data_IF_247053871343
#
_entry.id   IF_247053871343
#
_cell.length_a   1.000
_cell.length_b   1.000
_cell.length_c   1.000
_cell.angle_alpha   90.00
_cell.angle_beta   90.00
_cell.angle_gamma   90.00
#
_symmetry.space_group_name_H-M   'P 1'
#
loop_
_entity.id
_entity.type
_entity.pdbx_description
1 polymer ?
#
# COMPACT_ATOMS: atom_id res chain seq x y z
N UNK A 1 -0.48 21.15 -1.43
CA UNK A 1 -0.84 21.08 -2.55
C UNK A 1 -2.11 21.10 -3.51
N UNK A 2 -2.03 20.69 -4.43
CA UNK A 2 -3.51 20.51 -5.24
C UNK A 2 -4.19 19.11 -4.30
N UNK A 3 -3.52 18.09 -4.39
CA UNK A 3 -4.17 17.27 -3.48
C UNK A 3 -4.47 17.48 -2.11
N UNK A 4 -3.99 18.39 -1.55
CA UNK A 4 -4.70 18.57 -0.19
C UNK A 4 -6.50 18.99 -0.04
N UNK A 5 -6.12 20.07 -0.96
CA UNK A 5 -7.45 20.36 -2.05
C UNK A 5 -8.74 19.19 -2.10
N UNK A 6 -8.10 18.01 -3.02
CA UNK A 6 -8.83 17.37 -3.34
C UNK A 6 -9.37 16.67 -2.19
N UNK A 7 -8.55 16.16 -1.26
CA UNK A 7 -8.83 15.54 -0.24
C UNK A 7 -10.05 16.48 0.96
N UNK A 8 -9.45 17.57 0.85
CA UNK A 8 -10.28 18.40 1.76
C UNK A 8 -12.15 18.31 1.02
N UNK A 9 -12.71 18.92 0.03
CA UNK A 9 -13.46 18.44 -0.88
C UNK A 9 -14.17 17.40 -1.14
N UNK A 10 -13.31 16.50 -0.64
CA UNK A 10 -13.72 15.22 -0.94
C UNK A 10 -14.48 14.77 0.67
N UNK A 11 -13.65 15.33 1.85
CA UNK A 11 -14.09 15.00 2.88
C UNK A 11 -15.47 15.88 3.62
N UNK A 12 -15.34 16.99 2.43
CA UNK A 12 -17.15 18.11 2.78
C UNK A 12 -18.10 17.36 2.04
N UNK A 13 -18.04 16.77 1.18
CA UNK A 13 -19.02 15.57 0.62
C UNK A 13 -19.36 14.72 0.99
N UNK A 14 -18.49 14.66 2.45
CA UNK A 14 -18.68 13.22 3.23
C UNK A 14 -18.37 11.86 2.72
N UNK A 15 -17.29 11.96 1.80
CA UNK A 15 -16.29 10.79 1.89
C UNK A 15 -15.60 10.92 3.36
N UNK A 16 -15.53 9.49 3.52
CA UNK A 16 -14.48 8.89 4.42
C UNK A 16 -12.75 8.59 3.89
N UNK A 17 -12.14 9.78 4.14
CA UNK A 17 -10.59 10.07 3.69
C UNK A 17 -9.58 9.60 4.33
N UNK A 18 -9.09 8.56 4.21
CA UNK A 18 -7.70 8.46 4.54
C UNK A 18 -6.06 9.23 3.69
N UNK A 19 -5.37 9.89 4.99
CA UNK A 19 -4.38 10.58 4.03
C UNK A 19 -3.26 9.48 4.41
N UNK A 20 -2.58 9.31 3.18
CA UNK A 20 -1.68 8.60 3.02
C UNK A 20 -0.33 9.66 2.94
N UNK A 21 0.55 9.71 3.35
CA UNK A 21 1.80 10.43 3.61
C UNK A 21 3.11 9.33 3.65
N UNK A 22 3.47 8.89 2.10
CA UNK A 22 4.65 7.75 2.63
C UNK A 22 6.02 8.22 3.23
N UNK A 23 6.26 9.67 3.46
CA UNK A 23 7.34 9.76 4.24
C UNK A 23 7.02 9.68 5.75
N UNK A 24 6.02 8.93 5.72
CA UNK A 24 5.37 9.09 7.42
C UNK A 24 6.17 7.82 8.24
N UNK A 25 6.09 7.61 9.53
CA UNK A 25 6.99 6.80 10.29
C UNK A 25 5.76 5.59 9.98
N UNK A 26 6.68 4.10 10.06
CA UNK A 26 6.02 3.11 9.61
C UNK A 26 5.10 2.37 10.54
N UNK A 27 4.60 1.80 10.30
CA UNK A 27 3.66 1.29 11.22
C UNK A 27 4.17 0.12 12.38
N UNK A 28 5.06 -0.75 11.29
CA UNK A 28 6.37 -1.65 12.28
C UNK A 28 7.62 -0.71 12.01
N UNK A 29 8.47 0.19 12.80
CA UNK A 29 9.11 1.17 12.28
C UNK A 29 10.47 0.42 13.43
N UNK A 30 10.60 -0.90 13.63
CA UNK A 30 11.56 -1.90 13.72
C UNK A 30 12.26 -2.14 12.51
N UNK A 31 11.38 -2.59 11.77
CA UNK A 31 11.85 -3.14 10.52
C UNK A 31 11.60 -2.27 9.13
N UNK A 32 11.15 -1.46 9.25
CA UNK A 32 10.69 -0.12 8.13
C UNK A 32 11.22 1.11 8.43
N UNK A 33 11.84 1.36 7.46
CA UNK A 33 12.18 3.00 7.67
C UNK A 33 11.01 3.97 7.07
N UNK A 34 10.29 3.67 6.73
CA UNK A 34 9.21 4.79 6.53
C UNK A 34 8.03 3.83 6.15
N UNK A 35 6.97 4.65 5.88
CA UNK A 35 5.65 4.14 5.39
C UNK A 35 5.79 3.16 4.15
N UNK A 36 6.40 3.94 2.91
CA UNK A 36 6.13 3.72 1.89
C UNK A 36 6.67 2.85 1.82
N UNK A 37 8.26 2.60 2.31
CA UNK A 37 8.93 1.32 2.52
C UNK A 37 7.87 -0.09 2.64
N UNK A 38 7.37 -0.28 3.84
CA UNK A 38 6.76 -0.80 4.35
C UNK A 38 5.59 -1.49 3.88
N UNK A 39 4.44 -0.36 2.81
CA UNK A 39 3.38 -0.61 2.02
C UNK A 39 4.02 -1.06 1.00
N UNK A 40 5.05 -1.06 0.25
CA UNK A 40 5.89 -1.48 -0.70
C UNK A 40 6.34 -3.04 -0.59
N UNK A 41 6.63 -3.27 0.78
CA UNK A 41 7.23 -4.58 1.01
C UNK A 41 5.86 -5.72 1.07
N UNK A 42 5.11 -5.24 2.54
CA UNK A 42 3.84 -5.93 2.75
C UNK A 42 3.26 -6.63 1.47
N UNK A 43 2.77 -5.09 0.77
CA UNK A 43 1.77 -5.04 -0.79
C UNK A 43 2.24 -6.11 -1.54
N UNK A 44 3.45 -5.70 -1.91
CA UNK A 44 4.36 -6.84 -2.99
C UNK A 44 4.46 -8.13 -2.36
N UNK A 45 4.44 -8.81 -1.16
CA UNK A 45 4.70 -9.86 -0.46
C UNK A 45 3.11 -10.66 -0.70
N UNK A 46 1.89 -9.38 -0.68
CA UNK A 46 0.99 -10.22 -0.07
C UNK A 46 0.45 -10.61 -1.66
N UNK A 47 0.71 -9.82 -3.30
CA UNK A 47 0.73 -9.97 -4.57
C UNK A 47 1.65 -11.59 -4.79
N UNK A 48 2.54 -11.94 -3.92
CA UNK A 48 3.73 -12.54 -4.44
C UNK A 48 2.90 -14.25 -3.86
N UNK A 49 2.34 -13.64 -2.87
CA UNK A 49 1.60 -14.91 -1.90
C UNK A 49 0.33 -15.14 -2.37
N UNK A 50 0.14 -14.81 -3.74
CA UNK A 50 -1.89 -14.67 -4.19
C UNK A 50 -2.62 -14.39 -3.18
N UNK A 51 -2.51 -13.89 -2.16
CA UNK A 51 -3.78 -12.94 -1.19
C UNK A 51 -4.48 -11.71 -2.46
N UNK A 52 -3.52 -11.15 -3.15
CA UNK A 52 -4.01 -10.21 -3.77
C UNK A 52 -4.18 -10.95 -5.47
N UNK A 53 -5.28 -10.73 -5.96
CA UNK A 53 -4.85 -11.20 -7.28
C UNK A 53 -5.42 -9.71 -7.93
N UNK A 54 -4.25 -9.14 -9.41
CA UNK A 54 -4.67 -7.87 -9.39
C UNK A 54 -5.03 -8.62 -10.68
N UNK A 55 -5.66 -9.34 -11.15
CA UNK A 55 -6.41 -9.74 -12.51
C UNK A 55 -5.09 -9.49 -13.89
N UNK A 56 -5.95 -8.86 -14.97
CA UNK A 56 -5.27 -8.90 -15.82
C UNK A 56 -4.47 -7.39 -15.27
N UNK A 57 -3.69 -7.62 -15.45
CA UNK A 57 -2.35 -6.60 -15.22
C UNK A 57 -1.72 -5.28 -15.99
N UNK A 58 -2.54 -4.39 -15.82
CA UNK A 58 -2.21 -3.38 -17.03
C UNK A 58 -0.15 -3.65 -17.51
N UNK A 59 0.20 -3.10 -18.23
CA UNK A 59 1.37 -3.68 -18.73
C UNK A 59 2.87 -2.73 -17.74
N UNK A 60 1.97 -1.50 -17.76
CA UNK A 60 2.68 -0.29 -16.95
C UNK A 60 2.68 0.05 -15.69
N UNK A 61 1.40 -0.82 -14.93
CA UNK A 61 1.29 -1.43 -13.49
C UNK A 61 2.93 -2.02 -13.31
N UNK A 62 2.54 -3.84 -14.24
CA UNK A 62 3.62 -4.72 -13.98
C UNK A 62 5.25 -4.14 -13.77
N UNK A 63 5.38 -3.54 -14.93
CA UNK A 63 6.72 -2.32 -15.40
C UNK A 63 7.24 -1.76 -13.59
N UNK A 64 6.30 -1.14 -13.35
CA UNK A 64 6.07 -0.29 -12.05
C UNK A 64 6.92 -1.28 -10.39
N UNK A 65 5.57 -2.26 -10.45
CA UNK A 65 5.82 -3.15 -9.41
C UNK A 65 7.43 -3.45 -9.48
N UNK A 66 8.24 -3.89 -10.49
CA UNK A 66 8.91 -4.41 -10.85
C UNK A 66 9.96 -3.77 -10.67
N UNK A 67 9.94 -2.43 -10.69
CA UNK A 67 11.46 -1.92 -11.46
C UNK A 67 11.55 -1.11 -9.79
N UNK A 68 11.15 -1.05 -8.82
CA UNK A 68 11.59 -0.34 -8.11
C UNK A 68 12.27 -1.45 -6.93
N UNK A 69 13.63 -0.96 -6.92
CA UNK A 69 14.40 -1.51 -5.35
C UNK A 69 14.05 -1.68 -4.47
N UNK A 70 14.44 -2.85 -3.43
CA UNK A 70 14.57 -2.46 -2.25
C UNK A 70 16.40 -2.26 -1.82
N UNK A 71 15.87 -1.98 -0.37
CA UNK A 71 17.70 -0.96 -0.23
C UNK A 71 17.30 -1.05 1.86
N UNK A 72 18.47 -1.39 2.10
CA UNK A 72 18.32 -1.78 3.72
C UNK A 72 19.25 -0.28 3.74
N UNK A 73 18.56 0.83 4.89
CA UNK A 73 19.01 1.50 5.52
C UNK A 73 20.10 1.93 6.48
N UNK A 74 20.96 2.88 6.85
CA UNK A 74 21.89 2.30 8.05
C UNK A 74 21.64 2.26 9.33
N UNK A 75 20.87 1.99 9.45
CA UNK A 75 19.95 1.33 10.63
C UNK A 75 19.42 0.25 10.70
N UNK A 76 20.26 -0.65 9.34
CA UNK A 76 19.37 -2.03 8.91
C UNK A 76 17.56 -1.79 8.60
N UNK A 77 17.33 -1.06 8.79
CA UNK A 77 15.84 -1.26 8.06
C UNK A 77 15.42 -1.07 6.53
N UNK A 78 14.31 -1.83 6.26
CA UNK A 78 13.83 -1.96 5.07
C UNK A 78 13.46 -0.90 4.59
N UNK A 79 13.63 -0.19 3.03
CA UNK A 79 13.15 1.21 2.38
C UNK A 79 13.37 0.30 0.88
N UNK A 80 12.35 1.20 0.63
CA UNK A 80 12.36 1.38 -1.19
C UNK A 80 13.41 2.45 -1.56
N UNK A 81 13.80 2.33 -2.52
CA UNK A 81 14.66 3.54 -3.54
C UNK A 81 14.13 4.71 -4.08
N UNK A 82 14.46 5.65 -3.75
CA UNK A 82 13.54 7.22 -3.42
C UNK A 82 13.21 7.27 -5.24
N UNK A 83 12.18 8.17 -5.38
CA UNK A 83 11.66 8.29 -6.63
C UNK A 83 12.87 9.57 -7.53
N UNK A 84 13.79 10.48 -6.71
CA UNK A 84 14.81 10.92 -6.78
C UNK A 84 15.79 10.01 -7.76
N UNK A 85 16.05 9.01 -6.65
CA UNK A 85 17.10 7.68 -7.58
C UNK A 85 16.73 7.10 -8.91
N UNK A 86 15.47 6.91 -8.53
CA UNK A 86 15.04 6.01 -10.24
C UNK A 86 15.17 6.77 -11.22
N UNK A 87 14.14 8.06 -10.97
CA UNK A 87 13.98 9.04 -12.21
C UNK A 87 15.98 9.50 -12.49
N UNK A 88 17.26 9.45 -11.78
CA UNK A 88 18.21 9.74 -12.06
C UNK A 88 18.82 8.65 -12.96
N UNK A 89 18.22 7.07 -12.30
CA UNK A 89 18.66 6.27 -12.89
C UNK A 89 18.04 5.92 -14.75
N UNK A 90 16.96 6.90 -14.76
CA UNK A 90 16.41 6.85 -16.06
C UNK A 90 14.42 5.60 -15.83
N UNK A 91 14.68 5.87 -14.54
CA UNK A 91 13.40 5.17 -14.41
C UNK A 91 12.34 6.27 -13.88
N UNK A 92 11.16 5.91 -14.63
CA UNK A 92 9.70 6.60 -14.18
C UNK A 92 9.56 6.57 -13.04
N UNK A 93 8.35 7.82 -12.39
CA UNK A 93 8.69 7.16 -10.97
C UNK A 93 7.13 6.35 -11.17
N UNK A 94 7.19 5.20 -10.09
CA UNK A 94 6.42 4.42 -10.27
C UNK A 94 4.64 4.80 -9.63
N UNK A 95 4.37 5.82 -9.88
CA UNK A 95 3.13 6.27 -9.69
C UNK A 95 1.47 5.85 -9.07
N UNK A 96 1.31 4.69 -10.17
CA UNK A 96 0.12 3.56 -10.15
C UNK A 96 0.54 2.50 -9.49
N UNK A 97 2.01 1.99 -9.44
CA UNK A 97 2.27 0.92 -8.04
C UNK A 97 1.74 1.50 -6.81
N UNK A 98 2.44 3.15 -6.37
CA UNK A 98 2.43 3.57 -5.37
C UNK A 98 0.58 4.03 -5.13
N UNK A 99 -0.05 4.07 -6.13
CA UNK A 99 -1.47 4.08 -5.60
C UNK A 99 -2.06 2.89 -5.20
N UNK A 100 -1.63 1.82 -5.98
CA UNK A 100 -2.31 0.85 -6.26
C UNK A 100 -1.72 0.07 -4.47
N UNK A 101 -0.75 -0.38 -4.34
CA UNK A 101 -0.13 -0.89 -2.92
C UNK A 101 -0.94 0.38 -1.70
N UNK A 102 -0.61 1.47 -2.07
CA UNK A 102 -1.46 1.98 -0.71
C UNK A 102 -2.46 2.09 -0.70
N UNK A 103 -3.62 1.66 -1.87
CA UNK A 103 -5.23 1.50 -1.31
C UNK A 103 -5.24 -0.01 -0.84
N UNK A 104 -4.18 -1.22 -1.31
CA UNK A 104 -4.48 -2.23 -1.02
C UNK A 104 -3.88 -2.53 0.68
N UNK A 105 -2.83 -1.91 0.97
CA UNK A 105 -2.49 -2.06 2.54
C UNK A 105 -2.54 -1.15 3.46
N UNK A 106 -3.05 -0.16 3.33
CA UNK A 106 -3.60 1.19 3.99
C UNK A 106 -5.33 1.09 3.55
N UNK A 107 -5.84 0.12 2.76
CA UNK A 107 -7.03 -0.67 3.04
C UNK A 107 -7.62 -1.29 4.20
N UNK A 108 -6.54 -2.31 3.70
CA UNK A 108 -6.94 -3.62 4.73
C UNK A 108 -6.36 -3.29 6.34
N UNK A 109 -5.55 -2.52 6.23
CA UNK A 109 -4.93 -2.03 7.68
C UNK A 109 -5.96 -0.49 8.48
N UNK A 110 -6.57 -0.27 7.20
CA UNK A 110 -7.70 0.63 8.08
C UNK A 110 -8.78 0.79 8.52
N UNK A 111 -9.28 -0.72 8.05
CA UNK A 111 -10.75 -1.17 8.21
C UNK A 111 -10.58 -2.06 9.72
N UNK A 112 -10.22 -1.80 10.09
CA UNK A 112 -9.94 -2.15 11.55
C UNK A 112 -9.26 -3.78 11.35
N UNK A 113 -8.35 -3.90 12.46
CA UNK A 113 -7.71 -5.32 12.91
C UNK A 113 -7.26 -6.34 12.31
N UNK A 114 -6.17 -6.29 12.06
CA UNK A 114 -4.98 -7.65 12.12
C UNK A 114 -4.74 -7.23 13.25
N UNK A 115 -5.43 -8.04 13.99
CA UNK A 115 -4.32 -7.75 15.62
C UNK A 115 -3.31 -8.70 15.51
N UNK A 116 -2.99 -8.75 17.07
CA UNK A 116 -1.73 -9.45 17.03
C UNK A 116 -2.14 -11.04 16.94
N UNK A 117 -3.14 -11.42 17.12
CA UNK A 117 -3.64 -12.78 17.05
C UNK A 117 -4.23 -13.54 15.82
N UNK A 118 -4.33 -12.45 14.76
CA UNK A 118 -4.32 -12.49 12.99
C UNK A 118 -2.82 -12.94 12.84
N UNK A 119 -1.78 -12.12 13.50
CA UNK A 119 -0.38 -12.29 12.94
C UNK A 119 0.30 -13.90 13.93
N UNK A 120 -0.08 -14.22 14.84
CA UNK A 120 -0.15 -15.40 15.49
C UNK A 120 -0.80 -16.60 14.95
N UNK A 121 -1.81 -16.57 14.26
CA UNK A 121 -2.27 -17.74 13.24
C UNK A 121 -1.90 -17.60 11.96
N UNK A 122 -1.28 -16.63 11.79
CA UNK A 122 -1.06 -16.84 10.08
C UNK A 122 0.90 -17.39 10.21
N UNK A 123 1.33 -17.66 11.77
CA UNK A 123 3.01 -18.50 11.97
C UNK A 123 1.96 -19.84 12.34
N UNK A 124 0.77 -20.07 12.30
CA UNK A 124 0.24 -21.44 12.85
C UNK A 124 -0.23 -21.84 11.79
N UNK A 125 -0.20 -21.32 10.26
CA UNK A 125 -1.05 -21.77 9.29
C UNK A 125 -2.05 -22.16 8.91
N UNK A 126 -2.69 -21.09 9.88
CA UNK A 126 -4.35 -20.81 9.43
C UNK A 126 -4.96 -19.89 8.47
N UNK A 127 -5.28 -20.08 7.30
CA UNK A 127 -6.12 -19.25 6.26
C UNK A 127 -6.75 -18.06 6.92
N UNK A 128 -6.37 -17.05 7.12
CA UNK A 128 -7.75 -16.36 7.80
C UNK A 128 -8.33 -16.19 6.29
N UNK A 129 -9.97 -16.38 6.43
CA UNK A 129 -10.54 -15.74 5.31
C UNK A 129 -11.85 -14.29 6.15
N UNK A 130 -11.11 -13.41 5.77
CA UNK A 130 -11.42 -12.47 6.06
C UNK A 130 -12.90 -11.93 5.57
N UNK A 131 -13.85 -11.94 5.99
CA UNK A 131 -15.33 -11.79 5.21
C UNK A 131 -15.60 -10.56 5.43
N UNK A 132 -15.37 -9.65 4.07
CA UNK A 132 -15.67 -8.04 3.76
C UNK A 132 -16.79 -8.39 4.43
N UNK A 133 -17.42 -7.98 5.54
CA UNK A 133 -19.25 -7.66 5.82
C UNK A 133 -18.81 -6.11 5.46
N UNK A 134 -19.45 -5.58 4.81
CA UNK A 134 -20.33 -4.14 4.63
C UNK A 134 -20.77 -3.86 3.38
N UNK A 135 -22.32 -3.83 3.38
CA UNK A 135 -23.12 -3.50 2.24
C UNK A 135 -22.65 -2.29 1.15
N UNK A 136 -22.25 -3.35 0.09
CA UNK A 136 -22.10 -2.37 -1.53
C UNK A 136 -22.88 -1.54 -1.48
N UNK A 137 -22.63 -0.06 -1.32
CA UNK A 137 -23.46 0.51 -2.45
C UNK A 137 -23.27 0.92 -3.53
N UNK A 138 -25.09 0.66 -3.82
CA UNK A 138 -24.88 1.14 -5.81
C UNK A 138 -24.19 2.28 -6.15
N UNK A 139 -23.57 2.16 -6.82
CA UNK A 139 -23.11 3.77 -7.29
C UNK A 139 -24.17 4.04 -8.07
N UNK A 140 -24.89 5.15 -8.30
CA UNK A 140 -25.98 5.33 -9.30
C UNK A 140 -25.12 5.69 -11.17
N UNK A 141 -25.03 4.91 -11.91
CA UNK A 141 -24.84 5.59 -13.20
C UNK A 141 -26.06 6.68 -13.47
N UNK A 142 -24.88 7.55 -13.67
CA UNK A 142 -25.55 9.01 -14.65
C UNK A 142 -25.47 8.27 -16.28
#
# INVERSE_FOLDING_TARGET
GLGTVMLDLMAEEGWTVNRFHGGARAVNPEEYSNLIGEVWHVGCLDISRGRINLGDLDPLLARQLTNRKSEWDESGKLRVESKKKMIKNGVKSPDRADAVLGCIVCGSHLTGAITSDDLDAERDGRVLTGQISGPLRKVPMI
#
